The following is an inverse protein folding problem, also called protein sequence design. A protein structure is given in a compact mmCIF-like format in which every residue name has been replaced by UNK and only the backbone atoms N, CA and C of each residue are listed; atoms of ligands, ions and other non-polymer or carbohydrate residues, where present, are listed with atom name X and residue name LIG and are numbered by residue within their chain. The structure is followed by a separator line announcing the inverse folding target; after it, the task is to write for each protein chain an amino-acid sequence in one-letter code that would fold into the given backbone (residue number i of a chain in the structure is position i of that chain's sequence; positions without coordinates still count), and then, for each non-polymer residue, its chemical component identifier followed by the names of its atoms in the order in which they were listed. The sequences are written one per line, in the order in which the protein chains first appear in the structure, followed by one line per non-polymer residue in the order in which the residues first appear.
data_IF_940101098746
#
_entry.id   IF_940101098746
#
_cell.length_a   1.000
_cell.length_b   1.000
_cell.length_c   1.000
_cell.angle_alpha   90.00
_cell.angle_beta   90.00
_cell.angle_gamma   90.00
#
_symmetry.space_group_name_H-M   'P 1'
#
loop_
_entity.id
_entity.type
_entity.pdbx_description
1 polymer ?
#
# COMPACT_ATOMS: atom_id res chain seq x y z
N UNK A 1 5.14 34.30 -7.97
CA UNK A 1 4.94 34.52 -6.45
C UNK A 1 4.75 35.71 -6.09
N UNK A 2 4.45 36.12 -4.74
CA UNK A 2 4.23 37.48 -4.34
C UNK A 2 5.23 38.33 -3.78
N UNK A 3 5.57 39.48 -4.15
CA UNK A 3 6.64 40.31 -3.66
C UNK A 3 6.65 40.23 -2.39
N UNK A 4 6.17 39.74 -1.19
CA UNK A 4 6.57 39.56 -0.09
C UNK A 4 7.12 38.22 0.39
N UNK A 5 7.24 37.83 -0.30
CA UNK A 5 8.37 36.87 -0.09
C UNK A 5 10.13 36.65 -0.79
N UNK A 6 10.09 37.52 -1.62
CA UNK A 6 11.61 38.11 -2.00
C UNK A 6 12.31 38.72 -1.29
N UNK A 7 11.58 39.65 0.07
CA UNK A 7 11.96 40.51 0.83
C UNK A 7 12.31 39.52 2.56
N UNK A 8 12.45 38.33 2.23
CA UNK A 8 13.22 37.45 3.59
C UNK A 8 14.56 37.04 3.41
N UNK A 9 15.08 37.20 4.31
CA UNK A 9 16.94 36.90 4.33
C UNK A 9 17.36 35.97 5.71
N UNK A 10 17.44 34.74 5.36
CA UNK A 10 18.07 33.92 6.82
C UNK A 10 19.10 34.89 7.86
N UNK A 11 18.49 34.80 9.25
CA UNK A 11 19.12 35.82 10.15
C UNK A 11 20.18 35.10 10.45
N UNK A 12 20.97 34.09 10.25
CA UNK A 12 22.87 34.00 10.23
C UNK A 12 23.22 34.63 9.56
N UNK A 13 23.20 34.34 8.19
CA UNK A 13 23.67 34.47 6.93
C UNK A 13 23.43 35.73 5.62
N UNK A 14 22.43 36.08 6.04
CA UNK A 14 21.92 37.13 5.02
C UNK A 14 21.24 36.87 3.57
N UNK A 15 21.74 35.60 3.19
CA UNK A 15 20.97 34.69 2.05
C UNK A 15 19.65 35.13 1.93
N UNK A 16 19.08 35.13 0.75
CA UNK A 16 17.67 35.35 0.37
C UNK A 16 17.62 33.62 -0.91
N UNK A 17 16.23 33.95 -0.81
CA UNK A 17 15.52 33.30 -2.41
C UNK A 17 16.07 33.79 -3.76
N UNK A 18 16.04 34.91 -3.71
CA UNK A 18 16.04 35.72 -5.09
C UNK A 18 17.44 35.87 -5.02
N UNK A 19 18.60 36.15 -4.28
CA UNK A 19 19.46 36.35 -5.13
C UNK A 19 20.22 35.14 -4.93
N UNK A 20 20.63 34.08 -3.93
CA UNK A 20 21.46 32.93 -4.12
C UNK A 20 20.27 31.48 -4.18
N UNK A 21 19.11 31.77 -4.60
CA UNK A 21 18.25 30.27 -4.76
C UNK A 21 18.03 29.72 -3.64
N UNK A 22 18.13 29.88 -2.57
CA UNK A 22 17.91 29.03 -1.81
C UNK A 22 16.85 28.89 -0.60
N UNK A 23 16.41 28.13 -0.13
CA UNK A 23 15.23 27.61 0.45
C UNK A 23 15.46 28.24 1.87
N UNK A 24 14.57 29.17 2.40
CA UNK A 24 14.23 29.46 4.03
C UNK A 24 13.27 28.44 4.92
N UNK A 25 13.89 28.39 5.98
CA UNK A 25 12.95 27.73 7.18
C UNK A 25 12.90 28.20 8.26
N UNK A 26 11.46 28.29 8.68
CA UNK A 26 10.93 29.22 9.54
C UNK A 26 11.23 28.40 10.96
N UNK A 27 11.53 29.16 11.98
CA UNK A 27 11.78 28.72 13.48
C UNK A 27 10.18 27.89 13.72
N UNK A 28 10.61 27.16 14.83
CA UNK A 28 9.37 26.04 14.71
C UNK A 28 8.22 26.95 16.46
N UNK A 29 7.21 26.04 16.06
CA UNK A 29 5.92 26.67 17.13
C UNK A 29 6.70 25.42 18.10
N UNK A 30 6.97 26.33 19.56
CA UNK A 30 7.19 25.63 20.74
C UNK A 30 5.80 25.13 20.92
N UNK A 31 6.06 23.97 21.62
CA UNK A 31 5.01 22.91 21.85
C UNK A 31 5.64 21.39 22.48
N UNK A 32 4.49 20.83 23.33
CA UNK A 32 5.63 19.82 23.68
C UNK A 32 6.13 18.67 23.67
N UNK A 33 5.98 18.35 22.66
CA UNK A 33 6.31 17.45 21.22
C UNK A 33 7.92 18.12 20.23
N UNK A 34 8.21 19.30 20.33
CA UNK A 34 9.14 20.28 19.91
C UNK A 34 10.28 21.23 20.60
N UNK A 35 9.77 21.47 21.60
CA UNK A 35 10.62 22.37 23.09
C UNK A 35 11.97 22.03 23.01
N UNK A 36 12.83 21.08 23.22
CA UNK A 36 14.25 20.91 23.04
C UNK A 36 15.19 21.25 21.36
N UNK A 37 14.16 21.34 21.09
CA UNK A 37 14.18 21.30 19.18
C UNK A 37 14.34 22.84 18.93
N UNK A 38 13.01 23.64 19.47
CA UNK A 38 12.96 25.01 19.59
C UNK A 38 14.33 26.12 20.04
N UNK A 39 15.08 25.22 21.28
CA UNK A 39 15.52 25.61 22.42
C UNK A 39 16.67 25.58 21.31
N UNK A 40 17.35 24.41 20.90
CA UNK A 40 18.75 24.40 20.28
C UNK A 40 18.40 25.15 18.82
N UNK A 41 17.49 25.66 18.18
CA UNK A 41 17.27 26.53 17.00
C UNK A 41 17.74 27.79 17.73
N UNK A 42 17.20 28.14 19.09
CA UNK A 42 17.13 29.91 19.51
C UNK A 42 18.57 29.43 19.92
N UNK A 43 19.46 28.72 20.35
CA UNK A 43 20.89 28.77 20.81
C UNK A 43 21.53 29.21 19.89
N UNK A 44 21.68 28.34 18.67
CA UNK A 44 22.63 28.30 17.33
C UNK A 44 22.02 29.94 16.89
N UNK A 45 21.09 30.70 17.15
CA UNK A 45 20.22 31.93 16.36
C UNK A 45 21.57 32.99 17.57
N UNK A 46 20.88 32.49 18.81
CA UNK A 46 21.49 33.66 19.76
C UNK A 46 22.08 33.24 20.77
N UNK A 47 24.04 32.56 20.20
CA UNK A 47 24.97 32.18 20.97
C UNK A 47 24.96 33.34 22.23
N UNK A 48 25.42 33.03 23.29
CA UNK A 48 25.51 33.67 24.40
C UNK A 48 24.56 34.00 25.41
N UNK A 49 22.76 33.93 24.38
CA UNK A 49 22.33 34.12 25.16
C UNK A 49 21.17 32.91 26.55
N UNK A 50 20.83 33.12 27.93
CA UNK A 50 19.88 32.24 28.23
C UNK A 50 18.56 32.10 26.96
N UNK A 51 18.39 31.24 26.57
CA UNK A 51 17.28 31.09 25.26
C UNK A 51 16.10 29.84 25.74
N UNK A 52 16.09 29.31 26.80
CA UNK A 52 15.26 28.43 27.50
C UNK A 52 13.76 28.98 28.10
N UNK A 53 13.75 30.18 27.99
CA UNK A 53 12.33 30.98 28.26
C UNK A 53 11.34 30.41 26.90
N UNK A 54 10.11 30.08 27.29
CA UNK A 54 8.66 29.23 25.77
C UNK A 54 8.74 31.20 25.51
N UNK A 55 8.56 31.84 25.99
CA UNK A 55 8.05 33.40 25.77
C UNK A 55 9.32 33.79 24.79
N UNK A 56 10.50 33.64 24.99
CA UNK A 56 11.31 34.03 23.91
C UNK A 56 11.41 33.13 22.95
N UNK A 57 10.89 31.45 22.74
CA UNK A 57 10.89 30.91 21.50
C UNK A 57 9.79 31.25 20.95
N UNK A 58 8.45 31.66 21.80
CA UNK A 58 6.88 32.11 21.43
C UNK A 58 7.92 33.63 20.39
N UNK A 59 7.98 34.22 20.67
CA UNK A 59 8.69 35.91 20.32
C UNK A 59 9.55 35.39 18.48
N UNK A 60 10.34 34.07 19.10
CA UNK A 60 11.36 34.19 17.66
C UNK A 60 10.52 33.48 16.87
N UNK A 61 10.06 32.97 17.12
CA UNK A 61 8.50 32.16 16.15
C UNK A 61 7.64 33.16 15.40
N UNK A 62 6.83 34.09 16.39
CA UNK A 62 6.18 35.24 16.17
C UNK A 62 6.71 36.57 15.09
N UNK A 63 7.94 37.07 15.82
CA UNK A 63 9.18 37.48 14.31
C UNK A 63 9.01 36.83 13.17
N UNK A 64 9.34 35.61 12.48
CA UNK A 64 9.09 35.00 11.85
C UNK A 64 10.14 34.79 11.06
N UNK A 65 11.25 34.37 12.22
CA UNK A 65 12.58 34.29 12.11
C UNK A 65 13.18 33.23 11.25
N UNK A 66 14.12 32.84 10.16
CA UNK A 66 14.18 32.25 9.14
C UNK A 66 15.80 31.40 9.39
N UNK A 67 16.37 30.59 9.15
CA UNK A 67 17.45 29.99 8.99
C UNK A 67 17.46 29.39 7.21
N UNK A 68 18.22 29.37 6.68
CA UNK A 68 18.97 28.91 5.08
C UNK A 68 18.84 27.40 5.44
N UNK A 69 19.05 26.70 3.78
CA UNK A 69 19.85 25.50 4.09
C UNK A 69 20.79 25.22 4.09
N UNK A 70 22.01 26.36 4.48
CA UNK A 70 23.22 26.18 4.26
C UNK A 70 23.75 26.07 5.63
N UNK A 71 22.43 25.83 6.89
CA UNK A 71 22.90 25.94 8.11
C UNK A 71 22.21 24.17 8.84
N UNK A 72 22.44 23.66 7.74
CA UNK A 72 21.64 22.15 8.10
C UNK A 72 22.37 20.87 7.63
N UNK A 73 22.85 19.72 7.99
CA UNK A 73 23.91 19.08 7.10
C UNK A 73 22.75 18.01 6.12
N UNK A 74 23.03 16.82 5.13
CA UNK A 74 22.38 16.66 4.07
C UNK A 74 21.46 15.64 4.63
N UNK A 75 21.50 14.94 6.48
CA UNK A 75 21.26 14.31 6.96
C UNK A 75 19.95 14.76 7.85
N UNK A 76 20.04 16.08 7.56
CA UNK A 76 18.74 16.50 8.19
C UNK A 76 17.58 16.93 7.14
N UNK A 77 17.41 16.81 5.99
CA UNK A 77 16.87 16.53 4.94
C UNK A 77 16.07 15.67 4.39
N UNK A 78 14.69 15.61 4.53
CA UNK A 78 13.70 14.56 3.89
C UNK A 78 13.98 13.60 2.49
N UNK A 79 14.81 14.61 1.44
CA UNK A 79 15.17 14.18 0.37
C UNK A 79 16.45 15.19 -0.03
N UNK A 80 16.93 14.59 -1.21
CA UNK A 80 18.54 15.41 -1.43
C UNK A 80 17.80 16.87 -2.30
N UNK A 81 16.43 17.34 -2.66
CA UNK A 81 16.16 18.17 -3.09
C UNK A 81 15.95 19.52 -1.93
N UNK A 82 16.39 18.76 -0.41
CA UNK A 82 16.48 19.97 0.36
C UNK A 82 15.50 20.55 0.61
N UNK A 83 14.50 20.41 0.41
CA UNK A 83 13.00 20.84 0.79
C UNK A 83 12.09 20.69 1.63
N UNK A 84 12.52 19.42 2.40
CA UNK A 84 11.74 19.93 3.96
C UNK A 84 12.79 19.14 5.22
N UNK A 85 13.01 19.99 6.23
CA UNK A 85 13.62 19.23 7.28
C UNK A 85 13.24 17.82 7.97
N UNK A 86 14.11 17.37 8.29
CA UNK A 86 13.13 16.10 9.25
C UNK A 86 12.87 16.56 10.68
N UNK A 87 12.06 15.85 11.47
CA UNK A 87 11.36 16.63 12.65
C UNK A 87 12.68 16.48 13.57
N UNK A 88 13.61 15.88 13.57
CA UNK A 88 14.83 15.62 14.54
C UNK A 88 16.03 16.77 13.99
N UNK A 89 16.10 17.31 12.46
CA UNK A 89 16.59 18.34 12.36
C UNK A 89 17.41 20.04 13.10
N UNK A 90 18.28 19.66 13.47
CA UNK A 90 18.65 21.15 14.51
C UNK A 90 20.04 21.92 13.54
N UNK A 91 20.13 22.87 13.12
CA UNK A 91 21.57 23.87 12.64
C UNK A 91 22.93 23.56 13.32
N UNK A 92 23.42 23.48 12.23
CA UNK A 92 24.85 22.98 13.33
C UNK A 92 26.02 24.18 12.12
N UNK A 93 27.33 24.92 12.68
CA UNK A 93 27.90 25.65 12.27
C UNK A 93 28.67 24.37 11.47
N UNK A 94 28.80 24.95 10.15
CA UNK A 94 29.54 24.22 8.89
C UNK A 94 31.33 25.05 8.71
N UNK A 95 31.84 24.47 8.77
CA UNK A 95 33.19 25.08 9.06
C UNK A 95 33.60 25.44 7.08
N UNK A 96 33.56 26.49 6.58
CA UNK A 96 34.00 26.92 5.25
C UNK A 96 35.50 26.19 5.36
N UNK A 97 35.79 24.47 4.69
CA UNK A 97 36.76 24.34 3.91
C UNK A 97 37.23 24.74 2.51
N UNK A 98 38.59 25.86 2.86
CA UNK A 98 38.90 26.35 1.98
C UNK A 98 39.72 25.41 0.75
N UNK A 99 38.73 25.14 -0.84
CA UNK A 99 39.65 24.05 -1.67
C UNK A 99 40.59 23.96 -2.14
N UNK A 100 41.26 23.03 -2.24
CA UNK A 100 43.21 22.49 -2.82
C UNK A 100 42.23 21.84 -3.97
N UNK A 101 43.18 21.64 -4.78
CA UNK A 101 43.12 20.78 -5.76
C UNK A 101 44.00 19.18 -5.50
N UNK A 102 44.06 18.14 -6.23
CA UNK A 102 44.45 17.70 -7.71
C UNK A 102 43.48 16.35 -8.03
N UNK A 103 42.78 16.06 -9.09
CA UNK A 103 42.96 14.72 -9.87
C UNK A 103 42.45 13.78 -9.09
N UNK A 104 42.03 12.17 -9.86
CA UNK A 104 42.22 12.05 -11.11
C UNK A 104 40.25 11.30 -11.23
N UNK A 105 39.59 10.81 -12.84
CA UNK A 105 39.06 9.77 -12.97
C UNK A 105 39.33 8.73 -13.50
N UNK A 106 38.62 7.49 -14.29
CA UNK A 106 37.44 8.18 -14.49
C UNK A 106 36.38 6.83 -13.66
N UNK A 107 35.11 6.42 -14.16
CA UNK A 107 34.37 7.22 -15.05
C UNK A 107 32.92 6.32 -15.07
N UNK A 108 31.86 6.79 -16.27
CA UNK A 108 30.94 5.92 -16.51
C UNK A 108 29.67 5.69 -15.27
N UNK A 109 28.56 7.17 -15.86
CA UNK A 109 27.33 6.33 -15.21
C UNK A 109 25.86 7.02 -15.81
N UNK A 110 25.18 6.35 -16.57
CA UNK A 110 23.98 6.34 -17.63
C UNK A 110 22.83 6.52 -16.71
N UNK A 111 22.41 7.58 -17.95
CA UNK A 111 20.20 7.57 -17.33
C UNK A 111 19.62 7.72 -15.96
N UNK A 112 19.00 8.76 -16.13
CA UNK A 112 17.86 9.17 -15.48
C UNK A 112 16.96 8.46 -14.88
N UNK A 113 15.92 8.76 -14.31
CA UNK A 113 15.36 10.27 -13.44
C UNK A 113 14.21 9.71 -13.14
N UNK A 114 13.10 10.63 -12.31
CA UNK A 114 12.33 11.24 -12.65
C UNK A 114 10.81 10.28 -11.81
N UNK A 115 9.65 10.87 -11.71
CA UNK A 115 9.60 11.89 -10.64
C UNK A 115 7.77 11.76 -10.46
N UNK A 116 7.26 12.89 -9.08
CA UNK A 116 6.08 12.69 -8.74
C UNK A 116 4.94 12.03 -8.99
N UNK A 117 3.20 12.55 -8.84
CA UNK A 117 2.85 13.15 -8.04
C UNK A 117 1.73 12.67 -6.92
N UNK A 118 0.17 12.73 -6.91
CA UNK A 118 -0.53 14.15 -6.73
C UNK A 118 -1.79 13.03 -5.73
N UNK A 119 -2.84 14.12 -5.24
CA UNK A 119 -2.98 15.73 -4.99
C UNK A 119 -4.36 15.49 -3.95
N UNK A 120 -4.38 16.82 -3.03
CA UNK A 120 -5.67 17.17 -1.98
C UNK A 120 -6.14 15.91 -1.17
N UNK A 121 -6.98 16.37 -0.10
CA UNK A 121 -7.81 18.03 0.30
C UNK A 121 -7.41 17.90 2.04
N UNK A 122 -7.97 18.34 2.66
CA UNK A 122 -8.51 18.82 3.39
C UNK A 122 -10.23 19.43 3.74
N UNK A 123 -11.21 19.78 4.73
CA UNK A 123 -10.93 19.97 6.20
C UNK A 123 -12.37 20.06 6.72
N UNK A 124 -12.40 19.67 8.30
CA UNK A 124 -13.42 19.96 9.35
C UNK A 124 -12.93 19.06 10.74
N UNK A 125 -12.74 19.42 11.79
CA UNK A 125 -13.23 20.65 12.66
C UNK A 125 -14.30 19.31 13.54
N UNK A 126 -14.11 19.88 15.26
CA UNK A 126 -15.02 18.84 16.09
C UNK A 126 -14.78 19.34 17.04
N UNK A 127 -15.29 20.24 18.27
CA UNK A 127 -14.68 20.08 19.56
C UNK A 127 -14.97 19.30 21.01
N UNK A 128 -14.70 18.91 21.47
CA UNK A 128 -15.45 18.68 22.86
C UNK A 128 -13.65 18.42 24.14
N UNK A 129 -13.73 19.38 24.67
CA UNK A 129 -13.65 19.40 26.32
C UNK A 129 -12.60 18.82 27.33
N UNK A 130 -11.98 19.06 28.54
CA UNK A 130 -10.94 18.70 29.29
C UNK A 130 -11.98 17.76 30.42
N UNK A 131 -10.95 16.90 31.12
CA UNK A 131 -11.07 16.72 32.88
C UNK A 131 -9.88 16.08 32.62
N UNK A 132 -9.04 16.14 33.79
CA UNK A 132 -7.96 15.85 34.64
C UNK A 132 -8.61 15.47 35.72
N UNK A 133 -8.47 14.98 36.49
CA UNK A 133 -8.54 14.63 38.25
C UNK A 133 -7.43 13.56 38.74
N UNK A 134 -6.65 14.16 39.63
CA UNK A 134 -6.48 13.23 40.49
C UNK A 134 -4.91 12.42 40.37
N UNK A 135 -3.76 13.41 40.67
CA UNK A 135 -2.49 12.84 41.61
C UNK A 135 -3.15 12.07 43.02
N UNK A 136 -2.59 11.50 43.60
CA UNK A 136 -1.23 11.47 44.60
C UNK A 136 -0.41 10.84 44.15
N UNK A 137 1.07 10.90 44.27
CA UNK A 137 2.12 9.85 44.55
C UNK A 137 2.59 9.53 45.94
N UNK A 138 3.22 8.73 46.46
CA UNK A 138 3.85 8.38 47.82
C UNK A 138 5.34 9.19 46.82
N UNK A 139 5.97 10.54 48.59
CA UNK A 139 6.76 10.66 48.75
C UNK A 139 8.25 9.99 48.73
N UNK A 140 9.19 10.18 48.50
CA UNK A 140 10.40 9.62 48.76
C UNK A 140 11.45 10.87 48.81
N UNK A 141 12.23 11.14 50.12
CA UNK A 141 13.11 11.80 50.16
C UNK A 141 14.05 11.56 49.35
N UNK A 142 15.43 12.58 48.89
CA UNK A 142 16.94 12.49 48.33
C UNK A 142 17.28 13.65 49.19
N UNK A 143 17.64 13.31 49.93
CA UNK A 143 19.19 14.19 50.48
C UNK A 143 20.24 14.77 50.14
N UNK A 144 20.01 16.21 49.69
CA UNK A 144 21.17 16.86 48.95
C UNK A 144 22.41 16.84 49.79
N UNK A 145 23.04 15.74 49.31
CA UNK A 145 24.35 15.44 49.51
C UNK A 145 25.20 16.00 48.33
N UNK A 146 26.12 17.27 48.33
CA UNK A 146 26.89 17.46 47.67
C UNK A 146 27.92 16.89 47.06
N UNK A 147 28.03 16.16 46.00
CA UNK A 147 29.33 15.81 45.27
C UNK A 147 30.02 16.50 44.68
N UNK A 148 30.82 16.70 44.91
CA UNK A 148 32.00 17.43 44.78
C UNK A 148 32.42 16.79 43.45
N UNK A 149 32.80 18.01 42.61
CA UNK A 149 33.63 17.59 41.47
C UNK A 149 34.78 16.88 41.10
N UNK A 150 34.73 15.60 41.43
CA UNK A 150 35.95 14.64 41.76
C UNK A 150 36.54 14.30 40.16
N UNK A 151 37.72 14.38 40.30
CA UNK A 151 38.75 14.30 38.94
C UNK A 151 38.45 12.88 38.29
N UNK A 152 37.89 12.86 37.39
CA UNK A 152 37.67 11.26 36.36
C UNK A 152 39.11 11.37 35.90
N UNK A 153 39.51 10.08 36.53
CA UNK A 153 40.88 9.58 35.44
C UNK A 153 40.35 9.27 34.51
N UNK A 154 41.75 8.99 33.43
CA UNK A 154 41.14 8.84 32.48
C UNK A 154 40.80 7.21 31.96
N UNK A 155 40.33 6.26 31.45
CA UNK A 155 39.25 5.29 31.43
C UNK A 155 40.47 4.78 30.72
N UNK A 156 40.82 3.75 31.23
CA UNK A 156 41.29 2.77 30.44
C UNK A 156 40.87 2.26 29.00
N UNK A 157 42.23 1.63 28.09
CA UNK A 157 41.13 1.06 26.95
C UNK A 157 40.55 -0.05 27.06
N UNK A 158 40.97 -0.85 27.94
CA UNK A 158 39.96 -2.17 28.06
C UNK A 158 38.62 -1.72 29.06
N UNK A 159 38.27 -0.57 29.49
CA UNK A 159 37.17 0.02 29.83
C UNK A 159 36.85 0.40 29.09
N UNK A 160 36.89 1.37 28.08
CA UNK A 160 36.38 2.07 26.78
C UNK A 160 35.93 0.85 25.48
N UNK A 161 36.47 -0.07 25.61
CA UNK A 161 36.42 -1.74 24.81
C UNK A 161 35.04 -2.05 25.83
N UNK A 162 34.85 -1.61 27.62
CA UNK A 162 34.12 -2.85 27.34
C UNK A 162 32.62 -1.70 27.66
N UNK A 163 32.90 -0.47 27.45
CA UNK A 163 31.70 0.98 27.19
C UNK A 163 30.95 0.53 25.91
N UNK A 164 31.92 0.58 25.53
CA UNK A 164 31.30 0.45 23.84
C UNK A 164 30.53 -0.66 23.65
N UNK A 165 30.95 -1.58 24.16
CA UNK A 165 30.20 -2.85 24.03
C UNK A 165 29.08 -2.62 24.48
N UNK A 166 29.46 -2.54 25.85
CA UNK A 166 27.81 -2.32 26.47
C UNK A 166 26.55 -1.16 26.18
N UNK A 167 27.25 -0.39 25.48
CA UNK A 167 26.42 0.60 24.54
C UNK A 167 25.83 0.24 23.44
N UNK A 168 26.67 -0.65 22.52
CA UNK A 168 26.16 -1.51 21.34
C UNK A 168 24.95 -2.75 21.76
N UNK A 169 25.19 -3.63 22.85
CA UNK A 169 24.15 -4.12 23.36
C UNK A 169 22.55 -3.45 23.82
N UNK A 170 22.90 -2.44 24.48
CA UNK A 170 21.67 -1.31 25.03
C UNK A 170 21.23 -0.35 23.87
N UNK A 171 21.57 -0.45 22.87
CA UNK A 171 20.86 0.02 21.44
C UNK A 171 19.98 -1.86 20.71
N UNK A 172 21.03 -3.14 20.74
CA UNK A 172 19.93 -3.75 20.33
C UNK A 172 19.12 -3.74 21.12
N UNK A 173 19.47 -3.54 22.59
CA UNK A 173 17.95 -4.14 23.56
C UNK A 173 17.08 -3.13 23.23
N UNK A 174 17.04 -1.89 22.95
CA UNK A 174 15.90 -0.62 22.04
C UNK A 174 15.66 -1.50 21.07
N UNK A 175 16.23 -1.60 20.27
CA UNK A 175 15.92 -2.14 18.98
C UNK A 175 15.02 -3.37 18.79
N UNK A 176 15.22 -4.01 19.48
CA UNK A 176 14.11 -5.56 19.99
C UNK A 176 13.20 -5.26 20.79
N UNK A 177 13.25 -3.88 21.93
CA UNK A 177 12.20 -3.93 22.48
C UNK A 177 11.10 -3.42 21.58
N UNK A 178 11.55 -2.48 20.77
CA UNK A 178 11.23 -1.53 19.68
C UNK A 178 10.33 -2.90 18.79
N UNK A 179 10.71 -3.56 18.77
CA UNK A 179 10.36 -4.97 17.40
C UNK A 179 8.89 -5.71 18.34
N UNK A 180 9.79 -6.06 19.41
CA UNK A 180 8.79 -6.80 20.58
C UNK A 180 7.39 -6.34 20.65
N UNK A 181 7.74 -4.70 20.49
CA UNK A 181 5.98 -4.15 20.72
C UNK A 181 5.63 -3.77 19.40
N UNK A 182 6.05 -3.59 18.30
CA UNK A 182 5.81 -3.67 17.19
C UNK A 182 5.05 -4.82 16.72
N UNK A 183 5.31 -6.17 17.26
CA UNK A 183 4.98 -7.42 16.90
C UNK A 183 3.59 -7.49 18.11
N UNK A 184 3.95 -7.48 18.94
CA UNK A 184 2.63 -7.37 20.07
C UNK A 184 1.51 -6.74 19.92
N UNK A 185 1.56 -5.25 18.98
CA UNK A 185 0.71 -4.57 18.66
C UNK A 185 -0.12 -5.13 17.38
N UNK A 186 0.36 -5.97 17.11
CA UNK A 186 0.38 -6.56 16.03
C UNK A 186 -0.61 -8.05 16.27
N UNK A 187 -0.23 -8.84 17.40
CA UNK A 187 -0.99 -9.83 18.09
C UNK A 187 -2.10 -9.60 18.53
N UNK A 188 -2.16 -7.91 19.10
CA UNK A 188 -3.51 -7.58 19.76
C UNK A 188 -4.55 -7.58 19.12
N UNK A 189 -4.08 -7.21 17.50
CA UNK A 189 -4.99 -7.20 16.42
C UNK A 189 -5.44 -8.40 16.03
N UNK A 190 -4.18 -9.74 15.81
CA UNK A 190 -5.23 -10.84 15.58
C UNK A 190 -5.88 -11.91 16.88
N UNK A 191 -5.80 -10.88 18.01
CA UNK A 191 -6.40 -11.61 18.94
C UNK A 191 -7.97 -11.03 18.87
N UNK A 192 -8.38 -9.95 18.46
CA UNK A 192 -9.59 -9.13 18.64
C UNK A 192 -9.58 -10.24 17.09
N UNK A 193 -9.66 -10.20 16.10
CA UNK A 193 -9.71 -11.24 14.92
C UNK A 193 -10.73 -12.92 15.40
N UNK A 194 -9.67 -13.35 16.64
CA UNK A 194 -9.75 -14.82 17.12
C UNK A 194 -10.89 -14.36 18.30
N UNK A 195 -11.11 -12.92 18.93
CA UNK A 195 -11.92 -13.56 19.93
C UNK A 195 -13.04 -14.34 19.87
N UNK A 196 -13.53 -14.44 21.46
CA UNK A 196 -15.20 -15.17 21.17
C UNK A 196 -16.26 -14.60 20.78
N UNK A 197 -16.10 -13.08 21.21
CA UNK A 197 -16.93 -12.44 20.65
C UNK A 197 -17.13 -12.22 19.28
N UNK A 198 -16.08 -11.78 18.49
CA UNK A 198 -15.62 -11.92 16.39
C UNK A 198 -16.83 -13.24 16.19
N UNK A 199 -16.33 -14.59 16.87
CA UNK A 199 -16.92 -15.77 16.51
C UNK A 199 -18.16 -16.22 17.10
N UNK A 200 -18.67 -15.83 18.12
CA UNK A 200 -19.97 -15.00 18.40
C UNK A 200 -20.97 -14.15 17.77
N UNK A 201 -20.37 -13.29 17.38
CA UNK A 201 -20.94 -12.17 15.80
C UNK A 201 -20.92 -13.25 14.83
N UNK A 202 -20.13 -14.08 14.50
CA UNK A 202 -20.02 -14.61 12.88
C UNK A 202 -21.17 -15.74 12.82
N UNK A 203 -21.23 -16.59 13.76
CA UNK A 203 -22.62 -17.23 13.89
C UNK A 203 -23.75 -16.37 13.69
N UNK A 204 -24.02 -14.78 13.81
CA UNK A 204 -25.17 -13.97 13.57
C UNK A 204 -25.45 -13.73 12.19
N UNK A 205 -24.12 -13.87 11.67
CA UNK A 205 -24.27 -13.49 10.39
C UNK A 205 -24.23 -13.81 9.37
N UNK A 206 -24.11 -13.67 7.62
CA UNK A 206 -23.65 -14.15 6.70
C UNK A 206 -22.54 -14.43 6.38
N UNK A 207 -21.99 -15.95 6.09
CA UNK A 207 -20.39 -16.36 6.09
C UNK A 207 -19.78 -14.80 4.93
N UNK A 208 -20.76 -14.73 4.11
CA UNK A 208 -20.07 -13.33 3.52
C UNK A 208 -19.72 -12.28 3.93
N UNK A 209 -20.39 -11.85 4.89
CA UNK A 209 -20.82 -10.71 5.85
C UNK A 209 -19.41 -10.77 6.82
N UNK A 210 -19.04 -12.32 7.38
CA UNK A 210 -18.35 -12.88 8.52
C UNK A 210 -16.93 -12.88 7.85
N UNK A 211 -16.94 -13.32 6.74
CA UNK A 211 -15.47 -12.71 5.73
C UNK A 211 -15.08 -11.74 5.22
N UNK A 212 -15.74 -10.72 5.23
CA UNK A 212 -15.80 -8.94 4.98
C UNK A 212 -15.47 -8.43 6.70
N UNK A 213 -15.84 -8.49 7.49
CA UNK A 213 -15.65 -8.13 9.11
C UNK A 213 -13.88 -8.62 9.30
N UNK A 214 -13.51 -10.13 8.96
CA UNK A 214 -12.61 -10.49 9.01
C UNK A 214 -11.39 -9.97 8.42
N UNK A 215 -11.53 -9.23 7.11
CA UNK A 215 -11.19 -8.57 6.17
C UNK A 215 -10.64 -7.30 6.42
N UNK A 216 -11.54 -6.79 6.81
CA UNK A 216 -11.53 -5.23 7.58
C UNK A 216 -10.94 -5.46 9.02
N UNK A 217 -11.05 -6.31 9.97
CA UNK A 217 -10.11 -6.57 10.96
C UNK A 217 -8.45 -6.54 10.76
N UNK A 218 -8.19 -7.52 9.21
CA UNK A 218 -7.02 -7.79 9.98
C UNK A 218 -6.57 -6.89 8.81
N UNK A 219 -7.08 -6.32 8.40
CA UNK A 219 -6.51 -5.06 7.26
C UNK A 219 -6.77 -3.61 7.14
N UNK A 220 -6.98 -3.45 8.00
CA UNK A 220 -7.59 -2.09 8.66
C UNK A 220 -6.56 -0.80 9.05
N UNK A 221 -5.41 -1.57 9.68
CA UNK A 221 -4.18 -1.01 10.05
C UNK A 221 -2.79 -1.18 9.11
N UNK A 222 -3.30 -1.90 8.11
CA UNK A 222 -2.22 -2.47 7.07
C UNK A 222 -2.37 -1.11 5.79
N UNK A 223 -1.13 -0.36 6.19
CA UNK A 223 -0.93 0.16 4.49
C UNK A 223 -1.50 -0.77 3.13
N UNK A 224 -1.74 -0.42 2.21
CA UNK A 224 -2.50 -0.31 0.61
C UNK A 224 -1.51 -1.52 0.13
N UNK A 225 -0.51 -1.64 -0.05
CA UNK A 225 0.34 -2.42 -0.51
C UNK A 225 1.08 -3.91 0.76
N UNK A 226 0.36 -3.53 1.77
CA UNK A 226 0.51 -5.09 3.19
C UNK A 226 -0.25 -5.48 3.20
N UNK A 227 -1.31 -5.53 2.45
CA UNK A 227 -2.89 -5.97 2.94
C UNK A 227 -3.18 -6.92 2.33
N UNK A 228 -3.53 -8.16 2.91
CA UNK A 228 -3.52 -9.76 2.07
C UNK A 228 -4.77 -10.35 2.09
N UNK A 229 -5.12 -11.46 1.52
CA UNK A 229 -6.67 -11.27 1.01
C UNK A 229 -6.48 -12.81 0.70
N UNK A 230 -7.93 -13.53 1.03
CA UNK A 230 -7.86 -14.94 1.27
C UNK A 230 -8.09 -15.10 -0.47
N UNK A 231 -8.64 -16.83 -0.35
CA UNK A 231 -9.58 -16.76 -1.41
C UNK A 231 -10.64 -16.24 -1.74
N UNK A 232 -11.31 -16.69 -0.87
CA UNK A 232 -12.63 -16.59 0.03
C UNK A 232 -13.08 -15.22 -0.11
N UNK A 233 -12.47 -14.13 0.62
CA UNK A 233 -12.54 -12.73 0.39
C UNK A 233 -12.59 -12.03 -0.88
N UNK A 234 -11.51 -12.73 -1.86
CA UNK A 234 -11.21 -12.75 -3.20
C UNK A 234 -12.56 -12.58 -4.17
N UNK A 235 -13.50 -13.84 -3.80
CA UNK A 235 -14.34 -14.42 -4.19
C UNK A 235 -15.73 -13.79 -3.89
N UNK A 236 -15.50 -13.16 -2.73
CA UNK A 236 -16.91 -12.31 -2.40
C UNK A 236 -16.57 -10.90 -2.63
N UNK A 237 -15.83 -10.41 -2.59
CA UNK A 237 -15.19 -9.53 -3.30
C UNK A 237 -15.12 -9.19 -4.97
N UNK A 238 -15.22 -10.23 -5.45
CA UNK A 238 -15.74 -10.56 -6.70
C UNK A 238 -17.04 -10.32 -7.23
N UNK A 239 -17.83 -11.07 -6.70
CA UNK A 239 -19.20 -10.96 -6.96
C UNK A 239 -19.55 -9.87 -7.13
N UNK A 240 -19.09 -9.13 -5.64
CA UNK A 240 -19.92 -7.62 -5.82
C UNK A 240 -19.09 -7.05 -7.55
N UNK A 241 -17.83 -6.67 -7.63
CA UNK A 241 -17.02 -6.50 -8.33
C UNK A 241 -17.48 -6.46 -9.61
N UNK A 242 -18.19 -7.79 -9.86
CA UNK A 242 -19.07 -8.23 -11.51
C UNK A 242 -20.21 -8.33 -11.53
N UNK A 243 -21.45 -7.95 -10.36
CA UNK A 243 -22.26 -7.02 -10.48
C UNK A 243 -22.31 -5.54 -10.64
N UNK A 244 -21.69 -4.93 -10.17
CA UNK A 244 -21.32 -3.32 -10.34
C UNK A 244 -19.88 -3.02 -10.29
N UNK A 245 -19.21 -2.71 -11.15
CA UNK A 245 -17.65 -2.53 -10.85
C UNK A 245 -18.06 -0.80 -10.51
N UNK A 246 -18.89 0.00 -10.85
CA UNK A 246 -18.65 1.81 -10.49
C UNK A 246 -19.32 1.59 -8.67
N UNK A 247 -19.97 0.92 -8.55
CA UNK A 247 -20.25 0.07 -6.89
C UNK A 247 -19.80 0.19 -5.94
N UNK A 248 -18.86 -0.85 -6.59
CA UNK A 248 -17.62 -1.68 -6.31
C UNK A 248 -16.13 -0.23 -5.65
N UNK A 249 -16.20 0.53 -6.97
CA UNK A 249 -15.17 1.48 -6.60
C UNK A 249 -15.46 2.86 -5.35
N UNK A 250 -17.12 2.89 -5.11
CA UNK A 250 -17.36 3.58 -3.99
C UNK A 250 -17.43 2.81 -2.87
N UNK A 251 -17.72 1.62 -2.74
CA UNK A 251 -17.08 0.60 -1.80
C UNK A 251 -15.78 0.39 -1.49
N UNK A 252 -14.43 0.90 -2.08
CA UNK A 252 -13.35 0.42 -1.91
C UNK A 252 -13.10 1.84 -1.52
N UNK A 253 -13.71 2.98 -1.24
CA UNK A 253 -13.65 4.46 -0.46
C UNK A 253 -13.86 4.21 1.15
N UNK A 254 -15.02 3.14 1.43
CA UNK A 254 -15.40 3.22 2.77
C UNK A 254 -14.89 2.46 3.36
N UNK A 255 -14.58 0.87 2.74
CA UNK A 255 -14.17 -0.21 3.23
C UNK A 255 -12.83 -0.61 2.64
N UNK A 256 -11.83 -1.47 3.38
CA UNK A 256 -10.62 -1.89 2.88
C UNK A 256 -11.15 -3.48 1.97
N UNK A 257 -10.79 -3.22 0.88
CA UNK A 257 -10.84 -4.19 -0.02
C UNK A 257 -10.12 -4.29 -1.15
N UNK A 258 -10.19 -5.62 -1.92
CA UNK A 258 -8.91 -6.08 -2.73
C UNK A 258 -9.13 -5.14 -3.81
N UNK A 259 -7.80 -4.76 -4.66
CA UNK A 259 -7.66 -3.64 -6.05
C UNK A 259 -8.30 -4.19 -7.27
N UNK A 260 -8.88 -3.93 -7.98
CA UNK A 260 -9.64 -4.08 -9.22
C UNK A 260 -8.55 -4.95 -9.89
N UNK A 261 -7.40 -4.94 -9.88
CA UNK A 261 -6.38 -5.64 -10.82
C UNK A 261 -6.35 -6.90 -9.97
N UNK A 262 -5.98 -6.97 -8.46
CA UNK A 262 -5.92 -8.03 -7.59
C UNK A 262 -7.14 -9.00 -7.53
N UNK A 263 -8.61 -8.49 -8.28
CA UNK A 263 -9.64 -9.22 -8.97
C UNK A 263 -9.57 -9.96 -10.05
N UNK A 264 -9.02 -8.97 -11.14
CA UNK A 264 -8.39 -9.44 -12.81
C UNK A 264 -7.44 -10.45 -12.78
N UNK A 265 -6.25 -10.77 -11.55
CA UNK A 265 -5.33 -11.22 -11.49
C UNK A 265 -5.72 -12.55 -10.85
N UNK A 266 -6.93 -12.91 -9.91
CA UNK A 266 -7.41 -14.02 -9.72
C UNK A 266 -8.71 -14.62 -11.30
N UNK A 267 -9.20 -13.87 -11.61
CA UNK A 267 -9.48 -14.18 -13.04
C UNK A 267 -8.93 -14.95 -13.81
N UNK A 268 -7.55 -13.87 -14.33
CA UNK A 268 -6.45 -14.63 -14.92
C UNK A 268 -5.79 -16.07 -14.98
N UNK A 269 -6.44 -16.80 -13.95
CA UNK A 269 -5.63 -17.90 -13.46
C UNK A 269 -6.62 -19.19 -13.85
N UNK A 270 -7.68 -18.31 -14.69
CA UNK A 270 -8.69 -19.17 -15.22
C UNK A 270 -8.22 -19.41 -16.81
N UNK A 271 -7.90 -20.54 -17.64
CA UNK A 271 -7.55 -20.71 -18.85
C UNK A 271 -9.35 -20.52 -19.58
N UNK A 272 -9.52 -19.76 -20.59
CA UNK A 272 -10.50 -19.99 -21.06
C UNK A 272 -9.98 -20.17 -22.67
N UNK A 273 -9.43 -21.61 -23.31
CA UNK A 273 -8.92 -21.79 -24.70
C UNK A 273 -10.59 -22.16 -25.10
N UNK A 274 -10.23 -22.52 -26.59
CA UNK A 274 -11.30 -22.18 -27.68
C UNK A 274 -11.69 -24.01 -27.33
N UNK A 275 -12.54 -23.77 -27.60
CA UNK A 275 -13.23 -25.67 -27.43
C UNK A 275 -13.88 -26.01 -25.97
N UNK A 276 -13.99 -27.14 -25.89
CA UNK A 276 -14.32 -27.73 -24.90
C UNK A 276 -13.54 -27.42 -23.28
N UNK A 277 -14.53 -26.61 -22.02
CA UNK A 277 -13.17 -26.34 -21.01
C UNK A 277 -13.34 -27.06 -20.17
N UNK A 278 -12.25 -27.97 -19.66
CA UNK A 278 -12.58 -29.28 -18.87
C UNK A 278 -12.72 -29.19 -17.78
N UNK A 279 -12.27 -27.77 -16.78
CA UNK A 279 -12.11 -27.31 -15.36
C UNK A 279 -14.04 -27.02 -15.09
N UNK A 280 -14.77 -26.57 -16.56
CA UNK A 280 -16.67 -26.42 -16.06
C UNK A 280 -16.72 -28.21 -15.94
N UNK A 281 -16.34 -28.99 -17.60
CA UNK A 281 -17.01 -30.00 -16.92
C UNK A 281 -16.78 -31.25 -15.43
N UNK A 282 -15.25 -31.16 -14.93
CA UNK A 282 -15.07 -31.50 -13.95
C UNK A 282 -15.96 -30.83 -12.60
N UNK A 283 -16.62 -29.61 -12.69
CA UNK A 283 -17.31 -29.14 -11.71
C UNK A 283 -18.28 -29.65 -12.00
N UNK A 284 -19.16 -29.59 -13.17
CA UNK A 284 -20.07 -30.06 -13.48
C UNK A 284 -20.85 -31.35 -13.35
N UNK A 285 -19.63 -32.47 -13.09
CA UNK A 285 -19.92 -33.53 -12.76
C UNK A 285 -19.61 -33.91 -11.48
N UNK A 286 -19.04 -32.88 -10.57
CA UNK A 286 -19.21 -32.72 -9.24
C UNK A 286 -20.84 -32.18 -8.38
N UNK A 287 -21.40 -31.56 -9.82
CA UNK A 287 -22.87 -31.33 -9.09
C UNK A 287 -23.82 -32.20 -9.44
N UNK A 288 -23.34 -32.55 -10.26
CA UNK A 288 -24.38 -33.87 -11.03
C UNK A 288 -24.60 -35.34 -9.81
N UNK A 289 -23.25 -35.44 -9.56
CA UNK A 289 -23.37 -36.15 -8.17
C UNK A 289 -23.80 -35.63 -7.05
N UNK A 290 -23.97 -34.43 -6.63
CA UNK A 290 -24.76 -33.67 -5.42
C UNK A 290 -26.00 -33.97 -5.60
N UNK A 291 -26.95 -33.78 -6.67
CA UNK A 291 -28.28 -33.89 -6.96
C UNK A 291 -28.77 -35.37 -6.91
N UNK A 292 -30.27 -35.31 -7.05
CA UNK A 292 -30.99 -36.35 -7.17
C UNK A 292 -31.41 -36.91 -8.38
N UNK A 293 -30.86 -38.25 -8.92
CA UNK A 293 -30.74 -38.77 -10.15
C UNK A 293 -32.37 -38.15 -10.86
N UNK A 294 -33.19 -37.93 -10.54
CA UNK A 294 -34.45 -37.28 -11.25
C UNK A 294 -34.25 -36.41 -10.85
N UNK A 295 -33.59 -35.49 -10.75
CA UNK A 295 -33.22 -33.52 -11.24
C UNK A 295 -32.07 -33.86 -11.81
N UNK A 296 -31.18 -34.90 -12.37
CA UNK A 296 -29.71 -34.90 -13.66
C UNK A 296 -30.54 -34.94 -15.22
N UNK A 297 -31.36 -34.54 -15.54
CA UNK A 297 -31.88 -34.40 -17.23
C UNK A 297 -31.34 -33.17 -17.62
N UNK A 298 -30.57 -33.22 -18.17
CA UNK A 298 -30.08 -31.53 -19.32
C UNK A 298 -30.16 -32.00 -20.78
N UNK A 299 -30.51 -30.66 -21.08
CA UNK A 299 -30.44 -30.17 -22.85
C UNK A 299 -29.21 -29.64 -22.69
N UNK A 300 -28.35 -30.13 -24.23
CA UNK A 300 -27.30 -29.58 -24.89
C UNK A 300 -28.11 -28.43 -25.57
N UNK A 301 -27.63 -27.39 -25.62
CA UNK A 301 -28.48 -25.97 -26.05
C UNK A 301 -27.11 -25.58 -27.11
N UNK A 302 -27.42 -25.03 -28.15
CA UNK A 302 -26.27 -24.03 -29.12
C UNK A 302 -26.83 -23.02 -29.95
N UNK A 303 -25.80 -21.67 -29.73
CA UNK A 303 -26.79 -21.23 -30.81
C UNK A 303 -25.04 -19.90 -31.09
N UNK A 304 -25.67 -19.30 -31.88
CA UNK A 304 -24.16 -18.36 -33.00
C UNK A 304 -25.26 -16.95 -32.43
N UNK A 305 -23.88 -16.51 -32.06
CA UNK A 305 -23.63 -15.20 -31.76
C UNK A 305 -22.57 -14.08 -32.59
N UNK A 306 -23.49 -12.83 -32.74
CA UNK A 306 -22.41 -11.89 -34.08
C UNK A 306 -21.04 -11.71 -32.78
N UNK A 307 -19.87 -11.19 -33.78
CA UNK A 307 -18.64 -10.22 -33.28
C UNK A 307 -18.80 -9.10 -34.12
N UNK A 308 -18.02 -8.20 -33.56
CA UNK A 308 -17.07 -7.11 -34.37
C UNK A 308 -15.92 -8.09 -34.64
N UNK A 309 -15.76 -7.99 -36.19
CA UNK A 309 -14.48 -8.84 -36.56
C UNK A 309 -13.55 -7.95 -36.37
N UNK A 310 -12.54 -8.41 -35.41
CA UNK A 310 -11.12 -7.66 -35.00
C UNK A 310 -9.94 -8.54 -34.22
N UNK A 311 -9.26 -8.00 -34.68
CA UNK A 311 -7.84 -8.94 -34.44
C UNK A 311 -6.85 -7.87 -33.24
N UNK A 312 -6.70 -8.87 -32.15
CA UNK A 312 -6.20 -8.68 -30.93
C UNK A 312 -5.09 -9.47 -30.36
N UNK A 313 -3.84 -8.98 -30.23
CA UNK A 313 -2.45 -9.89 -30.13
C UNK A 313 -2.33 -9.84 -27.85
N UNK A 314 -2.81 -10.95 -27.78
CA UNK A 314 -2.34 -11.10 -26.00
C UNK A 314 -1.23 -11.36 -26.16
N UNK A 315 -0.43 -10.81 -25.67
CA UNK A 315 0.95 -10.87 -24.94
C UNK A 315 1.77 -12.00 -23.79
N UNK A 316 0.14 -12.62 -23.54
CA UNK A 316 0.53 -13.45 -21.93
C UNK A 316 0.47 -15.00 -22.96
N UNK A 317 -0.21 -15.23 -23.84
CA UNK A 317 -0.47 -16.51 -24.45
C UNK A 317 0.72 -16.45 -25.74
N UNK A 318 0.98 -15.52 -26.36
CA UNK A 318 1.68 -15.05 -27.49
C UNK A 318 0.52 -15.67 -28.56
N UNK A 319 -0.37 -15.10 -28.75
CA UNK A 319 -1.48 -15.70 -29.48
C UNK A 319 -2.46 -14.39 -30.20
N UNK A 320 -2.44 -14.28 -31.35
CA UNK A 320 -3.45 -12.97 -32.46
C UNK A 320 -4.79 -13.98 -32.19
N UNK A 321 -5.36 -13.39 -31.04
CA UNK A 321 -6.99 -13.56 -30.90
C UNK A 321 -7.78 -12.96 -32.22
N UNK A 322 -9.02 -13.65 -32.62
CA UNK A 322 -9.95 -12.92 -33.34
C UNK A 322 -10.05 -13.79 -34.96
N UNK A 323 -9.09 -14.56 -34.89
CA UNK A 323 -8.92 -15.52 -36.28
C UNK A 323 -10.20 -16.87 -36.16
N UNK A 324 -10.68 -17.23 -37.48
CA UNK A 324 -11.32 -18.68 -36.87
C UNK A 324 -10.98 -19.77 -36.25
N UNK A 325 -11.04 -20.31 -35.56
CA UNK A 325 -10.59 -21.34 -34.28
C UNK A 325 -11.92 -22.66 -33.87
N UNK A 326 -11.90 -23.63 -34.34
CA UNK A 326 -12.45 -24.94 -34.01
C UNK A 326 -11.90 -25.49 -33.08
N UNK A 327 -11.32 -25.14 -32.63
CA UNK A 327 -10.43 -26.14 -31.95
C UNK A 327 -9.89 -27.53 -32.18
N UNK A 328 -9.83 -28.40 -31.78
CA UNK A 328 -9.58 -30.01 -32.33
C UNK A 328 -9.76 -29.62 -33.51
N UNK A 329 -10.86 -29.28 -34.06
CA UNK A 329 -10.86 -29.55 -35.94
C UNK A 329 -10.52 -28.41 -36.77
N UNK A 330 -9.34 -27.74 -36.24
CA UNK A 330 -8.02 -26.43 -36.62
C UNK A 330 -8.77 -25.21 -36.59
N UNK A 331 -7.69 -24.26 -36.94
CA UNK A 331 -7.96 -23.25 -36.67
C UNK A 331 -7.14 -22.60 -38.54
N UNK A 332 -8.17 -21.08 -39.01
CA UNK A 332 -7.67 -20.85 -40.21
C UNK A 332 -7.67 -19.18 -40.39
N UNK A 333 -6.81 -18.53 -41.20
CA UNK A 333 -6.75 -17.11 -41.18
C UNK A 333 -7.82 -16.21 -41.41
N UNK A 334 -9.06 -16.72 -41.84
CA UNK A 334 -10.26 -16.41 -42.12
C UNK A 334 -10.36 -15.32 -40.73
N UNK A 335 -10.87 -13.89 -40.24
CA UNK A 335 -11.30 -13.17 -39.63
C UNK A 335 -12.73 -13.39 -38.54
N UNK A 336 -12.72 -14.27 -37.78
CA UNK A 336 -13.65 -14.56 -37.26
C UNK A 336 -15.03 -13.65 -36.78
N UNK A 337 -16.74 -13.57 -36.97
CA UNK A 337 -17.52 -13.05 -37.11
C UNK A 337 -18.40 -13.08 -36.53
N UNK A 338 -18.44 -14.89 -36.20
CA UNK A 338 -19.19 -15.14 -34.98
C UNK A 338 -18.86 -16.20 -34.50
N UNK A 339 -19.64 -16.35 -33.10
CA UNK A 339 -19.26 -17.36 -31.78
C UNK A 339 -20.08 -18.35 -31.53
N UNK A 340 -20.13 -19.52 -32.20
CA UNK A 340 -21.10 -20.49 -31.86
C UNK A 340 -20.37 -21.11 -30.02
N UNK A 341 -21.49 -21.32 -29.41
CA UNK A 341 -21.34 -21.50 -27.85
C UNK A 341 -22.21 -22.40 -27.58
N UNK A 342 -22.01 -23.52 -26.78
CA UNK A 342 -23.11 -24.43 -26.18
C UNK A 342 -22.88 -24.31 -24.96
N UNK A 343 -24.14 -24.87 -24.40
CA UNK A 343 -24.43 -24.28 -22.79
C UNK A 343 -25.21 -25.84 -22.76
N UNK A 344 -25.36 -25.66 -21.60
CA UNK A 344 -25.91 -26.88 -21.01
C UNK A 344 -26.94 -26.57 -20.01
N UNK A 345 -28.38 -26.88 -20.22
CA UNK A 345 -29.35 -26.08 -19.28
C UNK A 345 -29.76 -27.50 -18.31
N UNK A 346 -30.24 -27.74 -17.50
CA UNK A 346 -31.20 -28.44 -16.25
C UNK A 346 -33.11 -28.28 -17.09
N UNK A 347 -33.17 -29.30 -16.99
CA UNK A 347 -34.49 -29.62 -17.37
C UNK A 347 -35.54 -29.33 -16.00
N UNK A 348 -35.49 -29.84 -14.78
CA UNK A 348 -35.98 -30.14 -14.01
C UNK A 348 -35.07 -29.18 -12.91
N UNK A 349 -33.92 -28.95 -13.14
CA UNK A 349 -33.47 -27.71 -12.14
C UNK A 349 -33.16 -26.47 -12.91
N UNK A 350 -33.24 -25.14 -12.64
CA UNK A 350 -32.94 -23.97 -13.24
C UNK A 350 -31.69 -23.88 -13.38
N UNK A 351 -30.56 -24.25 -13.88
CA UNK A 351 -29.32 -24.11 -13.99
C UNK A 351 -28.95 -24.28 -15.49
N UNK A 352 -28.39 -23.33 -15.98
CA UNK A 352 -27.56 -23.16 -17.01
C UNK A 352 -25.87 -22.76 -16.59
N UNK A 353 -24.98 -23.35 -17.69
CA UNK A 353 -23.94 -23.57 -17.81
C UNK A 353 -23.18 -23.33 -18.87
N UNK A 354 -22.31 -22.25 -19.47
CA UNK A 354 -21.56 -22.73 -20.86
C UNK A 354 -20.68 -23.72 -20.64
N UNK A 355 -20.08 -24.51 -21.94
CA UNK A 355 -19.51 -25.87 -21.65
C UNK A 355 -17.74 -25.69 -22.74
N UNK A 356 -18.42 -25.43 -23.89
CA UNK A 356 -17.63 -25.21 -25.01
C UNK A 356 -18.05 -23.91 -25.92
N UNK A 357 -16.96 -23.03 -26.49
CA UNK A 357 -17.03 -22.24 -27.56
C UNK A 357 -16.50 -22.21 -28.40
N UNK A 358 -16.67 -21.35 -29.82
CA UNK A 358 -15.89 -21.60 -31.21
C UNK A 358 -15.91 -20.39 -31.57
N UNK A 359 -14.90 -20.08 -32.72
CA UNK A 359 -15.06 -18.84 -33.38
C UNK A 359 -14.74 -19.39 -35.28
N UNK A 360 -15.50 -18.58 -36.14
CA UNK A 360 -16.09 -18.74 -37.09
C UNK A 360 -16.47 -17.31 -37.77
N UNK A 361 -15.69 -17.67 -39.19
CA UNK A 361 -15.80 -16.55 -40.05
C UNK A 361 -17.34 -15.78 -40.78
N UNK A 362 -17.70 -17.06 -40.82
CA UNK A 362 -19.56 -17.10 -41.42
C UNK A 362 -20.28 -18.37 -40.28
N UNK A 363 -21.50 -18.18 -40.57
CA UNK A 363 -22.23 -19.40 -40.00
C UNK A 363 -21.14 -20.46 -39.91
N UNK A 364 -21.71 -21.49 -39.06
CA UNK A 364 -21.23 -22.45 -39.16
C UNK A 364 -21.69 -23.67 -40.34
N UNK A 365 -20.94 -24.63 -41.24
CA UNK A 365 -21.66 -25.55 -41.78
C UNK A 365 -22.73 -27.04 -40.87
N UNK A 366 -23.33 -27.17 -41.59
CA UNK A 366 -24.23 -28.28 -40.77
C UNK A 366 -23.76 -29.62 -40.86
N UNK A 367 -22.53 -29.93 -41.41
CA UNK A 367 -21.56 -31.07 -41.24
C UNK A 367 -20.91 -30.79 -40.25
N UNK A 368 -20.17 -29.83 -39.96
CA UNK A 368 -18.95 -29.29 -39.27
C UNK A 368 -19.80 -29.08 -37.81
N UNK A 369 -20.99 -28.01 -37.76
CA UNK A 369 -21.60 -28.73 -36.60
C UNK A 369 -21.95 -29.78 -35.90
N UNK A 370 -22.40 -30.81 -36.88
CA UNK A 370 -22.44 -32.17 -36.32
C UNK A 370 -21.85 -32.80 -35.74
N UNK A 371 -20.09 -32.06 -36.69
CA UNK A 371 -18.89 -33.18 -36.14
C UNK A 371 -18.61 -32.12 -34.40
N UNK A 372 -18.58 -30.97 -34.10
CA UNK A 372 -18.49 -30.14 -32.74
C UNK A 372 -19.65 -30.97 -31.97
N UNK A 373 -20.88 -30.97 -31.84
CA UNK A 373 -21.82 -31.66 -31.29
C UNK A 373 -21.18 -32.98 -30.62
N UNK A 374 -20.95 -33.85 -31.51
CA UNK A 374 -20.09 -35.13 -31.23
C UNK A 374 -19.02 -35.13 -30.67
N UNK A 375 -18.20 -34.07 -30.68
CA UNK A 375 -17.25 -33.39 -29.82
C UNK A 375 -17.30 -33.15 -28.59
N UNK A 376 -18.30 -32.62 -28.38
CA UNK A 376 -19.02 -31.54 -27.19
C UNK A 376 -19.86 -32.90 -26.51
N UNK A 377 -20.49 -33.48 -27.23
CA UNK A 377 -21.40 -35.03 -26.59
C UNK A 377 -20.67 -36.18 -26.02
N UNK A 378 -19.59 -36.60 -26.72
CA UNK A 378 -18.20 -37.68 -26.12
C UNK A 378 -17.65 -37.34 -24.58
N UNK A 379 -17.72 -36.12 -23.81
CA UNK A 379 -16.92 -35.30 -23.23
C UNK A 379 -17.76 -35.93 -21.98
N UNK A 380 -19.34 -35.61 -22.17
CA UNK A 380 -20.51 -36.57 -21.35
C UNK A 380 -20.49 -38.02 -20.79
N UNK A 381 -19.71 -39.26 -21.44
CA UNK A 381 -19.30 -40.14 -21.56
C UNK A 381 -18.85 -40.46 -20.70
N UNK A 382 -17.80 -39.62 -20.04
CA UNK A 382 -16.33 -39.55 -19.29
C UNK A 382 -16.60 -38.76 -17.87
#
# INVERSE_FOLDING_TARGET
MSDKENKRKCFKCGSSPAEDGIKLFRALKPGTNNLVRCEQWAQYMYPGRNVSSVEFLKKIYNEHRMLCSKHFQEEDFTDLTRKYLLRTAVPRDIEQHVPIFVASQPGTSGVHSQVLTNITNQPAHGTIEQQELGQPGPSRSTNEACIEAGSRKPKTKKEQILQSKCMKYLQKICVLQKRVQALSAQTMLNAIADDNNVKKLSAKVTPAFALFLQGQIRNCNRKLRGRRWSREEKITALRIFKRSPTCYRLLRRLFTLPSPGTLKNLLSKIPFTVGCNEAVFKIMQKFVKSQKTTDNEYILMFDEMSLKKHLNYDCKSDLIEGFQDHGNQGRSENIAGYALVFMVGGIRKRVKQPIAHYFSSSFVTADRLAILIKEVMNIFIL
#
